data_IF_474000453013
#
_entry.id   IF_474000453013
#
_cell.length_a   1.000
_cell.length_b   1.000
_cell.length_c   1.000
_cell.angle_alpha   90.00
_cell.angle_beta   90.00
_cell.angle_gamma   90.00
#
_symmetry.space_group_name_H-M   'P 1'
#
loop_
_entity.id
_entity.type
_entity.pdbx_description
1 polymer ?
#
# COMPACT_ATOMS: atom_id res chain seq x y z
N UNK A 1 20.03 -8.11 9.92
CA UNK A 1 18.49 -8.67 9.62
C UNK A 1 18.08 -9.60 10.62
N UNK A 2 16.52 -9.46 11.05
CA UNK A 2 15.78 -9.70 12.06
C UNK A 2 15.12 -11.01 11.83
N UNK A 3 14.63 -11.98 12.62
CA UNK A 3 13.89 -13.05 12.43
C UNK A 3 12.23 -12.08 11.82
N UNK A 4 11.33 -13.05 11.89
CA UNK A 4 10.03 -12.66 10.93
C UNK A 4 9.26 -12.36 11.50
N UNK A 5 8.87 -12.34 12.97
CA UNK A 5 8.26 -11.76 13.56
C UNK A 5 8.14 -10.67 14.55
N UNK A 6 10.32 -10.35 14.30
CA UNK A 6 10.78 -8.64 14.77
C UNK A 6 9.83 -8.06 14.60
N UNK A 7 9.47 -7.34 15.24
CA UNK A 7 8.41 -5.72 15.38
C UNK A 7 8.93 -5.12 16.99
N UNK A 8 9.90 -3.94 16.31
CA UNK A 8 10.69 -3.16 17.43
C UNK A 8 9.08 -1.40 17.73
N UNK A 9 9.93 -1.05 18.85
CA UNK A 9 8.84 0.09 18.69
C UNK A 9 8.86 0.66 17.79
N UNK A 10 7.67 1.27 17.00
CA UNK A 10 7.84 2.98 16.59
C UNK A 10 8.44 3.69 16.33
N UNK A 11 9.17 4.25 15.50
CA UNK A 11 9.46 5.58 15.62
C UNK A 11 8.74 6.53 14.34
N UNK A 12 8.07 7.37 14.85
CA UNK A 12 7.33 8.41 13.77
C UNK A 12 7.50 8.93 13.17
N UNK A 13 7.52 8.93 11.74
CA UNK A 13 7.92 10.24 11.06
C UNK A 13 7.64 10.88 10.06
N UNK A 14 7.60 12.46 10.69
CA UNK A 14 6.74 13.33 9.57
C UNK A 14 5.52 13.68 10.75
N UNK A 15 4.45 15.02 10.54
CA UNK A 15 3.66 14.90 11.35
C UNK A 15 2.37 14.85 10.42
N UNK A 16 1.27 13.83 11.03
CA UNK A 16 0.09 14.10 10.71
C UNK A 16 -0.74 12.77 11.61
N UNK A 17 -2.25 12.60 11.73
CA UNK A 17 -2.37 11.29 11.86
C UNK A 17 -2.22 9.98 11.37
N UNK A 18 -2.46 10.04 9.94
CA UNK A 18 -2.18 9.04 8.68
C UNK A 18 -0.49 8.44 8.83
N UNK A 19 -0.06 7.71 9.37
CA UNK A 19 1.14 7.04 8.85
C UNK A 19 0.90 5.83 8.03
N UNK A 20 2.21 5.92 7.52
CA UNK A 20 2.34 4.55 6.54
C UNK A 20 3.44 3.89 6.86
N UNK A 21 3.20 2.61 6.82
CA UNK A 21 4.35 1.40 6.95
C UNK A 21 4.33 0.64 5.71
N UNK A 22 5.60 0.38 5.52
CA UNK A 22 5.61 -0.15 4.18
C UNK A 22 6.58 -1.55 4.77
N UNK A 23 5.92 -2.14 4.33
CA UNK A 23 6.84 -3.76 4.17
C UNK A 23 6.77 -4.08 2.36
N UNK A 24 8.06 -4.46 2.17
CA UNK A 24 8.32 -5.17 0.48
C UNK A 24 9.31 -6.00 0.57
N UNK A 25 8.96 -6.93 -0.02
CA UNK A 25 9.17 -7.80 0.17
C UNK A 25 10.09 -8.59 -1.60
N UNK A 26 11.57 -8.55 -1.09
CA UNK A 26 12.42 -8.61 -1.95
C UNK A 26 12.87 -9.75 -2.54
N UNK A 27 13.44 -10.87 -3.77
CA UNK A 27 14.08 -11.40 -3.55
C UNK A 27 15.49 -11.27 -4.00
N UNK A 28 16.35 -12.07 -4.23
CA UNK A 28 17.91 -11.81 -4.36
C UNK A 28 18.57 -13.42 -4.84
N UNK A 29 19.57 -13.36 -5.67
CA UNK A 29 20.49 -14.48 -5.84
C UNK A 29 21.07 -14.25 -4.64
N UNK A 30 21.63 -15.95 -4.25
CA UNK A 30 22.20 -16.25 -3.74
C UNK A 30 23.78 -15.16 -3.26
N UNK A 31 24.45 -15.06 -4.57
CA UNK A 31 25.63 -14.15 -4.70
C UNK A 31 25.61 -12.92 -4.14
N UNK A 32 24.23 -12.65 -4.80
CA UNK A 32 23.66 -11.11 -3.99
C UNK A 32 23.55 -10.98 -3.32
N UNK A 33 22.74 -12.26 -2.57
CA UNK A 33 22.10 -11.74 -1.15
C UNK A 33 22.85 -10.70 -0.07
N UNK A 34 24.46 -11.08 0.25
CA UNK A 34 24.93 -10.18 1.67
C UNK A 34 25.03 -9.02 1.06
N UNK A 35 25.37 -8.64 -0.23
CA UNK A 35 25.62 -7.28 -0.66
C UNK A 35 24.52 -6.76 -1.06
N UNK A 36 23.13 -7.13 -1.17
CA UNK A 36 21.92 -6.51 -1.10
C UNK A 36 21.42 -5.88 0.28
N UNK A 37 21.55 -7.10 1.34
CA UNK A 37 21.45 -6.66 2.78
C UNK A 37 21.86 -5.37 2.65
N UNK A 38 23.47 -5.98 2.64
CA UNK A 38 24.54 -4.23 3.27
C UNK A 38 24.21 -3.21 2.88
N UNK A 39 23.89 -3.47 1.39
CA UNK A 39 23.50 -1.98 1.25
C UNK A 39 22.17 -1.39 1.11
N UNK A 40 20.92 -2.28 2.17
CA UNK A 40 19.64 -1.72 2.22
C UNK A 40 20.39 -1.18 3.42
N UNK A 41 20.61 -1.87 4.51
CA UNK A 41 20.76 -1.53 5.84
C UNK A 41 21.36 -0.19 6.18
N UNK A 42 22.57 -0.12 5.22
CA UNK A 42 23.69 1.01 4.86
C UNK A 42 22.90 2.28 4.63
N UNK A 43 21.92 1.86 3.58
CA UNK A 43 20.72 3.22 2.39
C UNK A 43 19.83 3.72 3.87
N UNK A 44 18.92 2.89 4.31
CA UNK A 44 17.66 2.88 4.92
C UNK A 44 18.09 3.88 6.50
N UNK A 45 19.55 3.18 7.16
CA UNK A 45 19.66 3.20 8.50
C UNK A 45 18.44 3.16 9.51
N UNK A 46 18.32 4.07 10.15
CA UNK A 46 17.19 4.06 11.31
C UNK A 46 15.74 4.25 10.52
N UNK A 47 15.67 4.16 9.39
CA UNK A 47 14.30 4.10 8.93
C UNK A 47 13.43 3.35 8.59
N UNK A 48 14.11 2.40 8.46
CA UNK A 48 13.80 0.64 8.25
C UNK A 48 14.62 -0.39 9.54
N UNK A 49 14.11 -1.71 8.53
CA UNK A 49 14.86 -2.81 9.42
C UNK A 49 14.28 -3.69 8.24
N UNK A 50 15.67 -4.89 8.30
CA UNK A 50 15.31 -6.35 7.25
C UNK A 50 14.79 -6.98 8.09
N UNK A 51 13.69 -8.14 8.08
CA UNK A 51 13.25 -9.28 8.19
C UNK A 51 13.82 -10.48 7.52
N UNK A 52 13.99 -11.62 8.00
CA UNK A 52 14.12 -12.94 6.97
C UNK A 52 12.86 -12.83 6.62
N UNK A 53 12.12 -13.56 5.32
CA UNK A 53 10.58 -13.90 5.36
C UNK A 53 10.73 -15.37 4.87
N UNK A 54 9.74 -15.84 5.35
CA UNK A 54 9.99 -17.54 5.60
C UNK A 54 9.15 -18.09 3.75
N UNK A 55 8.35 -17.51 3.67
CA UNK A 55 7.67 -17.44 2.45
C UNK A 55 8.76 -16.97 0.62
N UNK A 56 9.84 -16.49 1.58
CA UNK A 56 10.75 -16.28 0.37
C UNK A 56 12.35 -17.41 0.11
N UNK A 57 12.25 -17.94 -0.62
CA UNK A 57 13.30 -19.22 -0.78
C UNK A 57 14.83 -18.26 -0.69
N UNK A 58 14.70 -17.53 -1.19
CA UNK A 58 16.15 -16.05 -0.65
C UNK A 58 15.94 -15.14 -1.37
N UNK A 59 16.22 -13.92 -0.32
CA UNK A 59 15.73 -12.32 -0.14
C UNK A 59 15.21 -12.03 1.25
N UNK A 60 15.02 -11.42 1.57
CA UNK A 60 14.52 -10.28 2.64
C UNK A 60 13.32 -9.50 2.20
N UNK A 61 12.96 -9.15 3.60
CA UNK A 61 11.83 -7.84 3.58
C UNK A 61 12.24 -6.87 4.01
N UNK A 62 12.10 -5.31 3.56
CA UNK A 62 12.46 -4.26 3.88
C UNK A 62 11.08 -3.48 4.85
N UNK A 63 11.72 -3.25 5.85
CA UNK A 63 10.11 -2.85 6.76
C UNK A 63 10.40 -1.75 7.10
N UNK A 64 9.49 -0.07 7.15
CA UNK A 64 9.64 0.93 7.65
C UNK A 64 8.73 0.84 8.80
N UNK A 65 9.68 2.11 9.57
CA UNK A 65 9.36 2.67 10.78
C UNK A 65 8.25 3.56 9.92
N UNK A 66 6.77 4.06 10.62
CA UNK A 66 5.96 4.94 10.20
C UNK A 66 5.84 6.15 9.68
N UNK A 67 5.57 6.51 8.90
CA UNK A 67 5.73 7.82 7.96
C UNK A 67 4.93 8.46 7.30
N UNK A 68 4.27 9.50 7.11
CA UNK A 68 4.05 10.13 6.62
C UNK A 68 4.07 10.09 5.20
N UNK A 69 3.02 10.34 4.43
CA UNK A 69 2.85 10.28 3.00
C UNK A 69 4.04 11.49 2.61
N UNK A 70 3.78 12.58 3.22
CA UNK A 70 4.75 13.46 2.24
C UNK A 70 6.75 13.47 2.53
N UNK A 71 6.79 12.67 3.98
CA UNK A 71 7.54 12.37 4.31
C UNK A 71 8.62 10.65 3.51
N UNK A 72 7.37 9.76 3.41
CA UNK A 72 8.24 8.96 2.90
C UNK A 72 8.86 9.30 1.51
N UNK A 73 7.67 10.15 0.76
CA UNK A 73 8.26 10.29 -0.54
C UNK A 73 9.57 11.61 -0.53
N UNK A 74 9.69 12.34 0.20
CA UNK A 74 10.74 13.09 0.30
C UNK A 74 12.17 12.60 0.70
N UNK A 75 11.99 11.68 1.88
CA UNK A 75 13.24 11.25 2.82
C UNK A 75 13.73 10.01 2.52
N UNK A 76 12.68 8.78 2.12
CA UNK A 76 12.91 7.50 1.89
C UNK A 76 14.06 7.49 0.50
N UNK A 77 15.23 6.60 0.83
CA UNK A 77 16.02 6.80 0.11
C UNK A 77 15.84 5.94 -1.54
N UNK A 78 15.18 6.61 -2.15
CA UNK A 78 14.23 5.87 -3.30
C UNK A 78 15.24 5.32 -4.39
N UNK A 79 16.60 5.87 -4.38
CA UNK A 79 17.89 5.11 -5.39
C UNK A 79 17.88 3.72 -4.59
N UNK A 80 18.14 3.42 -3.77
CA UNK A 80 17.99 1.96 -3.24
C UNK A 80 17.53 1.20 -3.78
N UNK A 81 16.20 1.45 -4.35
CA UNK A 81 15.66 0.14 -5.26
C UNK A 81 16.25 -0.15 -6.68
N UNK A 82 16.73 1.16 -7.35
CA UNK A 82 17.93 0.72 -8.40
C UNK A 82 18.71 0.18 -8.14
N UNK A 83 19.43 0.44 -6.99
CA UNK A 83 21.04 0.01 -6.76
C UNK A 83 20.77 -1.86 -6.44
N UNK A 84 19.56 -2.50 -5.78
CA UNK A 84 19.21 -3.68 -5.39
C UNK A 84 19.26 -4.41 -6.57
N UNK A 85 18.42 -3.79 -7.89
CA UNK A 85 18.19 -4.49 -8.80
C UNK A 85 19.22 -4.54 -9.50
N UNK A 86 20.56 -3.34 -9.51
CA UNK A 86 21.99 -3.45 -10.21
C UNK A 86 22.69 -4.62 -9.33
N UNK A 87 22.45 -5.55 -7.98
CA UNK A 87 22.84 -6.35 -7.44
C UNK A 87 22.15 -7.33 -7.40
N UNK A 88 21.34 -7.45 -8.75
CA UNK A 88 20.39 -9.05 -9.08
C UNK A 88 19.14 -9.30 -7.92
N UNK A 89 19.13 -8.24 -7.38
CA UNK A 89 17.69 -8.42 -6.53
C UNK A 89 16.49 -8.37 -7.56
N UNK A 90 15.45 -8.84 -7.21
CA UNK A 90 13.98 -8.85 -8.78
C UNK A 90 12.78 -9.25 -8.00
N UNK A 91 11.74 -9.32 -8.28
CA UNK A 91 10.55 -9.32 -7.72
C UNK A 91 9.67 -9.88 -8.88
N UNK A 92 8.63 -10.72 -8.15
CA UNK A 92 7.66 -10.61 -9.07
C UNK A 92 6.30 -10.68 -8.97
N UNK A 93 5.05 -11.56 -8.95
CA UNK A 93 3.77 -11.35 -8.75
C UNK A 93 3.14 -12.42 -7.38
N UNK A 94 4.29 -13.45 -6.77
CA UNK A 94 4.06 -13.49 -6.04
C UNK A 94 4.58 -13.15 -4.32
N UNK A 95 5.69 -12.42 -4.28
CA UNK A 95 5.83 -11.16 -3.62
C UNK A 95 5.34 -10.32 -3.79
N UNK A 96 5.05 -9.44 -2.22
CA UNK A 96 3.96 -8.62 -1.88
C UNK A 96 5.05 -7.00 -1.75
N UNK A 97 3.73 -6.45 -1.87
CA UNK A 97 4.65 -4.80 -1.24
C UNK A 97 2.96 -4.80 0.01
N UNK A 98 3.04 -4.73 1.31
CA UNK A 98 2.13 -4.31 2.73
C UNK A 98 2.13 -3.05 3.20
N UNK A 99 1.00 -2.55 3.01
CA UNK A 99 1.08 -1.16 3.29
C UNK A 99 -0.26 -1.21 4.51
N UNK A 100 0.87 -0.24 5.80
CA UNK A 100 0.26 -0.37 7.00
C UNK A 100 -0.21 1.48 7.13
N UNK A 101 -1.64 1.51 7.06
CA UNK A 101 -2.20 2.67 7.28
C UNK A 101 -3.05 2.69 9.19
N UNK A 102 -1.95 3.77 9.48
CA UNK A 102 -2.34 4.15 11.15
C UNK A 102 -3.95 4.21 11.20
N UNK A 103 -4.75 4.02 11.79
CA UNK A 103 -6.03 3.74 12.63
C UNK A 103 -6.87 4.96 13.06
N UNK A 104 -5.83 6.01 13.32
CA UNK A 104 -5.59 7.32 14.06
C UNK A 104 -6.35 8.22 12.59
N UNK A 105 -5.31 7.65 11.76
CA UNK A 105 -5.36 8.20 10.47
C UNK A 105 -6.96 8.62 10.00
N UNK A 106 -7.90 7.84 10.69
CA UNK A 106 -9.76 7.81 10.26
C UNK A 106 -10.31 8.78 11.01
N UNK A 107 -11.05 9.64 11.12
CA UNK A 107 -11.90 10.42 11.35
C UNK A 107 -13.33 9.73 12.29
N UNK A 108 -13.39 8.29 11.91
CA UNK A 108 -14.63 7.74 11.92
C UNK A 108 -14.88 6.19 12.03
N UNK A 109 -15.84 5.64 12.18
CA UNK A 109 -15.90 4.12 11.99
C UNK A 109 -17.43 4.56 10.10
N UNK A 110 -17.77 5.68 10.31
CA UNK A 110 -17.99 5.55 8.80
C UNK A 110 -17.06 6.37 7.86
N UNK A 111 -15.85 6.74 7.68
CA UNK A 111 -14.86 7.03 7.31
C UNK A 111 -14.46 6.02 6.55
N UNK A 112 -13.72 4.88 7.64
CA UNK A 112 -13.35 3.48 7.77
C UNK A 112 -14.12 2.58 6.30
N UNK A 113 -15.76 2.79 6.92
CA UNK A 113 -16.43 1.94 6.16
C UNK A 113 -16.29 2.23 4.83
N UNK A 114 -16.57 4.05 4.20
CA UNK A 114 -15.94 4.58 3.15
C UNK A 114 -15.22 4.09 1.98
N UNK A 115 -13.86 4.05 2.73
CA UNK A 115 -12.53 3.72 2.68
C UNK A 115 -12.66 2.22 2.03
N UNK A 116 -13.06 1.31 3.10
CA UNK A 116 -12.83 -0.51 2.59
C UNK A 116 -14.23 -0.73 1.61
N UNK A 117 -15.17 0.13 1.80
CA UNK A 117 -16.43 0.28 0.32
C UNK A 117 -15.71 0.44 -0.86
N UNK A 118 -15.41 1.82 -0.77
CA UNK A 118 -14.09 2.13 -2.50
C UNK A 118 -13.10 0.79 -2.70
N UNK A 119 -12.36 0.89 -1.78
CA UNK A 119 -11.22 -0.01 -2.26
C UNK A 119 -12.03 -1.33 -2.60
N UNK A 120 -12.91 -1.68 -2.18
CA UNK A 120 -13.90 -3.37 -2.79
C UNK A 120 -14.86 -3.00 -3.56
N UNK A 121 -15.20 -1.56 -4.49
CA UNK A 121 -16.09 -0.99 -4.84
C UNK A 121 -15.30 -0.81 -6.83
N UNK A 122 -14.11 -1.09 -6.63
CA UNK A 122 -13.07 -0.61 -7.71
C UNK A 122 -12.15 -1.77 -7.53
N UNK A 123 -12.48 -2.72 -7.55
CA UNK A 123 -11.62 -4.18 -7.41
C UNK A 123 -11.18 -4.06 -8.81
N UNK A 124 -11.54 -4.22 -10.19
CA UNK A 124 -10.66 -4.30 -11.57
C UNK A 124 -9.73 -3.44 -11.09
N UNK A 125 -9.97 -1.99 -10.77
CA UNK A 125 -8.87 -0.71 -10.98
C UNK A 125 -7.86 -1.13 -9.92
N UNK A 126 -8.06 -1.17 -8.57
CA UNK A 126 -7.00 -1.79 -7.82
C UNK A 126 -6.37 -2.83 -7.95
N UNK A 127 -7.10 -3.79 -8.78
CA UNK A 127 -6.09 -5.35 -8.74
C UNK A 127 -4.92 -4.46 -10.10
N UNK A 128 -5.30 -3.72 -10.85
CA UNK A 128 -4.73 -3.20 -12.10
C UNK A 128 -3.65 -2.64 -11.88
N UNK A 129 -3.72 -1.58 -11.25
CA UNK A 129 -2.50 -0.66 -10.17
C UNK A 129 -2.16 -1.67 -9.05
N UNK A 130 -2.64 -2.73 -8.77
CA UNK A 130 -1.45 -3.47 -7.71
C UNK A 130 -0.99 -4.81 -8.69
N UNK A 131 -0.85 -4.80 -9.90
CA UNK A 131 0.06 -5.89 -10.67
C UNK A 131 -0.40 -6.97 -10.47
N UNK A 132 -1.39 -7.58 -9.61
CA UNK A 132 -1.40 -9.20 -9.08
C UNK A 132 -3.00 -8.81 -8.57
N UNK A 133 -3.55 -10.35 -8.98
CA UNK A 133 -4.30 -10.78 -7.90
C UNK A 133 -4.29 -12.12 -7.18
N UNK A 134 -4.09 -12.10 -6.09
CA UNK A 134 -3.25 -12.74 -5.26
C UNK A 134 -4.36 -14.07 -4.31
N UNK A 135 -4.32 -14.78 -3.34
CA UNK A 135 -4.37 -15.51 -2.68
C UNK A 135 -4.45 -15.18 -1.79
N UNK A 136 -3.12 -14.37 -0.96
CA UNK A 136 -3.14 -14.15 -0.12
C UNK A 136 -3.33 -12.20 0.13
N UNK A 137 -3.79 -12.17 -0.49
CA UNK A 137 -4.93 -10.48 -0.85
C UNK A 137 -5.72 -10.30 -1.56
N UNK A 138 -7.01 -11.61 -0.68
CA UNK A 138 -8.41 -11.61 -1.56
C UNK A 138 -9.52 -10.56 -1.40
N UNK A 139 -10.08 -10.27 -2.71
CA UNK A 139 -11.06 -9.37 -2.44
C UNK A 139 -12.53 -10.35 -2.61
N UNK A 140 -13.03 -10.65 -1.41
CA UNK A 140 -14.24 -11.54 -1.56
C UNK A 140 -15.55 -10.79 -0.86
N UNK A 141 -16.58 -11.44 -1.82
CA UNK A 141 -17.94 -11.06 -1.59
C UNK A 141 -18.20 -10.46 0.29
N UNK A 142 -17.62 -11.52 0.84
CA UNK A 142 -17.75 -11.92 2.25
C UNK A 142 -17.26 -10.97 2.98
N UNK A 143 -16.16 -10.39 3.02
CA UNK A 143 -15.37 -9.11 3.48
C UNK A 143 -16.31 -7.84 2.85
N UNK A 144 -16.33 -7.55 2.11
CA UNK A 144 -17.26 -6.21 1.33
C UNK A 144 -18.24 -6.87 2.28
N UNK A 145 -19.30 -7.42 2.18
CA UNK A 145 -20.55 -7.28 3.13
C UNK A 145 -20.51 -6.80 4.45
N UNK A 146 -19.16 -7.07 5.15
CA UNK A 146 -18.88 -6.69 6.36
C UNK A 146 -17.61 -5.95 6.72
N UNK A 147 -17.17 -4.87 5.49
CA UNK A 147 -16.94 -3.56 5.60
C UNK A 147 -17.33 -2.99 7.09
N UNK A 148 -18.74 -2.57 7.17
CA UNK A 148 -19.49 -2.00 8.90
C UNK A 148 -19.04 -2.76 9.87
N UNK A 149 -19.30 -3.70 10.02
CA UNK A 149 -18.46 -4.83 11.22
C UNK A 149 -16.93 -4.64 11.29
N UNK A 150 -15.98 -4.43 10.45
CA UNK A 150 -14.73 -4.14 10.52
C UNK A 150 -14.30 -2.56 10.77
N UNK A 151 -15.01 -1.84 10.37
CA UNK A 151 -14.96 -0.54 10.22
C UNK A 151 -15.40 0.04 12.03
N UNK A 152 -16.41 -1.13 12.42
CA UNK A 152 -16.72 -0.66 13.92
C UNK A 152 -15.47 -1.89 15.08
N UNK A 153 -13.83 -2.36 14.80
CA UNK A 153 -13.10 -2.92 15.07
C UNK A 153 -13.39 -4.22 15.33
N UNK A 154 -14.04 -5.14 14.35
CA UNK A 154 -14.48 -6.62 14.52
C UNK A 154 -12.95 -7.58 13.28
N UNK A 155 -12.58 -8.50 13.67
CA UNK A 155 -11.96 -9.30 13.09
C UNK A 155 -12.33 -10.46 12.93
N UNK A 156 -13.62 -10.90 13.31
CA UNK A 156 -14.16 -12.13 13.42
C UNK A 156 -13.43 -13.05 12.12
N UNK A 157 -13.07 -14.00 12.15
CA UNK A 157 -13.49 -15.23 10.46
C UNK A 157 -13.41 -15.00 9.58
N UNK A 158 -12.17 -13.77 9.34
CA UNK A 158 -11.59 -13.57 8.15
C UNK A 158 -10.64 -13.32 7.25
N UNK A 159 -9.44 -13.92 8.42
CA UNK A 159 -7.81 -14.01 8.20
C UNK A 159 -7.08 -12.96 7.70
N UNK A 160 -6.14 -13.19 8.02
CA UNK A 160 -5.07 -11.87 7.16
C UNK A 160 -4.88 -12.10 5.64
N UNK A 161 -5.45 -12.97 5.14
CA UNK A 161 -5.34 -13.02 3.62
C UNK A 161 -6.54 -12.23 2.59
N UNK A 162 -6.76 -11.41 3.20
CA UNK A 162 -7.43 -10.14 2.63
C UNK A 162 -6.65 -8.95 1.78
N UNK A 163 -7.55 -8.40 1.10
CA UNK A 163 -7.16 -7.44 0.25
C UNK A 163 -6.70 -5.94 1.17
N UNK A 164 -7.58 -6.30 2.36
CA UNK A 164 -7.80 -5.21 3.69
C UNK A 164 -7.49 -6.17 4.32
N UNK A 165 -6.22 -6.77 5.29
CA UNK A 165 -5.68 -7.46 6.89
C UNK A 165 -6.33 -6.09 7.63
N UNK A 166 -7.43 -6.36 8.81
CA UNK A 166 -7.96 -5.55 9.61
C UNK A 166 -7.41 -5.83 11.07
N UNK A 167 -7.07 -7.37 11.05
CA UNK A 167 -6.06 -8.16 12.41
C UNK A 167 -5.10 -6.94 13.45
N UNK A 168 -4.41 -6.22 12.62
CA UNK A 168 -3.77 -5.20 13.06
C UNK A 168 -3.73 -4.55 14.52
N UNK A 169 -3.75 -4.02 15.38
CA UNK A 169 -4.19 -3.11 16.64
C UNK A 169 -4.42 -1.47 15.64
N UNK A 170 -3.18 -1.78 15.58
CA UNK A 170 -3.47 -0.13 15.29
C UNK A 170 -2.90 0.45 13.60
N UNK A 171 -3.29 -0.63 12.75
CA UNK A 171 -3.24 -0.45 11.72
C UNK A 171 -3.96 -0.99 10.75
N UNK A 172 -4.58 -0.75 9.82
CA UNK A 172 -5.21 -1.92 8.61
C UNK A 172 -3.72 -1.99 7.65
N UNK A 173 -3.75 -3.02 7.31
CA UNK A 173 -3.15 -3.52 6.12
C UNK A 173 -3.65 -3.74 4.61
N UNK A 174 -3.22 -2.86 3.53
CA UNK A 174 -3.61 -2.98 2.59
C UNK A 174 -2.63 -3.61 1.72
N UNK A 175 -2.46 -5.10 1.34
CA UNK A 175 -2.08 -6.52 1.22
C UNK A 175 -2.18 -6.64 -0.69
N UNK A 176 -2.68 -6.00 -1.29
CA UNK A 176 -3.07 -5.86 -3.02
C UNK A 176 -2.21 -6.05 -3.46
N UNK A 177 -0.94 -4.83 -3.30
CA UNK A 177 0.31 -4.84 -4.17
C UNK A 177 1.36 -5.74 -4.53
N UNK A 178 1.71 -6.01 -6.29
CA UNK A 178 2.65 -6.79 -6.34
C UNK A 178 4.04 -5.91 -5.62
N UNK A 179 5.46 -6.64 -5.18
CA UNK A 179 6.36 -5.96 -5.19
C UNK A 179 7.09 -5.72 -6.05
N UNK A 180 8.08 -4.62 -5.96
CA UNK A 180 8.98 -3.93 -7.52
C UNK A 180 10.04 -3.22 -7.02
N UNK A 181 10.79 -3.30 -7.59
CA UNK A 181 11.90 -2.18 -7.62
C UNK A 181 11.98 -0.70 -8.12
N UNK A 182 11.03 -0.75 -8.68
CA UNK A 182 10.65 0.74 -9.71
C UNK A 182 9.89 1.12 -8.71
N UNK A 183 10.92 2.83 -8.48
CA UNK A 183 10.46 3.75 -7.48
C UNK A 183 9.39 4.14 -7.83
N UNK A 184 8.65 4.60 -9.09
CA UNK A 184 7.01 5.23 -9.39
C UNK A 184 6.39 4.19 -8.82
N UNK A 185 6.54 2.74 -9.01
CA UNK A 185 5.47 2.13 -8.58
C UNK A 185 4.95 2.31 -7.14
N UNK A 186 6.44 1.58 -6.65
CA UNK A 186 6.16 2.01 -4.90
C UNK A 186 5.64 3.15 -4.28
N UNK A 187 6.08 4.01 -4.96
CA UNK A 187 5.69 5.17 -4.77
C UNK A 187 3.84 5.79 -4.65
N UNK A 188 3.65 5.08 -6.10
CA UNK A 188 2.10 5.09 -6.55
C UNK A 188 1.39 3.83 -5.68
N UNK A 189 1.83 3.23 -4.75
CA UNK A 189 1.32 2.00 -4.15
C UNK A 189 1.02 2.92 -2.65
N UNK A 190 1.95 3.64 -1.95
CA UNK A 190 2.00 4.52 -0.85
C UNK A 190 1.19 5.57 -1.30
N UNK A 191 1.23 6.48 -2.81
CA UNK A 191 -0.05 7.25 -2.95
C UNK A 191 -1.53 6.99 -2.87
N UNK A 192 -1.72 5.93 -3.29
CA UNK A 192 -2.63 5.01 -3.38
C UNK A 192 -3.65 4.78 -1.86
N UNK A 193 -3.01 4.51 -1.22
CA UNK A 193 -3.14 4.16 0.43
C UNK A 193 -3.13 5.32 0.70
N UNK A 194 -2.59 6.77 0.78
CA UNK A 194 -3.17 7.74 1.63
C UNK A 194 -4.16 8.82 0.53
N UNK A 195 -3.83 8.48 -1.01
CA UNK A 195 -5.30 9.14 -1.63
C UNK A 195 -6.38 8.76 -1.48
N UNK A 196 -6.32 7.52 -1.25
CA UNK A 196 -7.96 6.51 -1.09
C UNK A 196 -8.03 7.22 0.30
N UNK A 197 -7.70 7.31 1.33
CA UNK A 197 -7.84 7.63 2.69
C UNK A 197 -8.73 9.34 2.65
N UNK A 198 -7.79 9.62 2.45
CA UNK A 198 -7.61 11.03 2.09
C UNK A 198 -9.10 12.06 1.47
N UNK A 199 -9.14 11.20 0.18
CA UNK A 199 -10.12 11.07 -0.84
C UNK A 199 -11.72 10.85 0.22
N UNK A 200 -11.56 9.86 0.51
CA UNK A 200 -13.35 9.36 1.69
C UNK A 200 -13.39 9.26 2.75
N UNK A 201 -12.24 10.23 3.03
CA UNK A 201 -12.49 11.72 4.79
C UNK A 201 -13.64 12.54 4.20
N UNK A 202 -13.79 12.93 3.03
CA UNK A 202 -14.44 13.82 2.43
C UNK A 202 -15.72 13.79 1.48
N UNK A 203 -15.69 12.32 1.30
CA UNK A 203 -17.04 11.62 0.62
C UNK A 203 -18.24 11.87 1.46
N UNK A 204 -19.42 12.49 1.26
CA UNK A 204 -20.63 12.62 1.94
C UNK A 204 -21.42 12.11 1.52
N UNK A 205 -22.67 11.62 1.99
CA UNK A 205 -23.71 10.76 0.96
C UNK A 205 -24.08 11.15 -0.43
N UNK A 206 -24.40 12.88 -0.23
CA UNK A 206 -24.41 13.80 -1.15
C UNK A 206 -23.70 13.16 -2.60
N UNK A 207 -22.04 13.23 -2.58
CA UNK A 207 -21.29 13.17 -3.47
C UNK A 207 -21.43 11.82 -3.93
N UNK A 208 -21.71 10.86 -3.06
CA UNK A 208 -21.89 9.45 -3.39
C UNK A 208 -23.08 9.31 -4.17
N UNK A 209 -24.29 9.49 -4.00
CA UNK A 209 -26.10 9.97 -4.64
C UNK A 209 -25.35 10.63 -5.54
N UNK A 210 -25.23 11.84 -5.77
CA UNK A 210 -25.19 13.18 -7.04
C UNK A 210 -23.95 13.06 -8.11
N UNK A 211 -22.66 12.62 -7.02
CA UNK A 211 -21.70 13.22 -7.89
C UNK A 211 -21.05 12.10 -8.13
N UNK A 212 -21.55 10.82 -7.73
CA UNK A 212 -20.67 9.23 -8.72
C UNK A 212 -19.04 9.37 -7.47
N UNK A 213 -19.58 9.37 -6.21
CA UNK A 213 -18.27 9.56 -5.57
C UNK A 213 -17.67 8.17 -5.41
N UNK A 214 -18.21 7.23 -5.28
CA UNK A 214 -17.43 6.04 -5.30
C UNK A 214 -16.93 5.64 -6.99
N UNK A 215 -17.28 6.08 -7.88
CA UNK A 215 -16.42 5.95 -9.44
C UNK A 215 -15.07 5.97 -9.30
N UNK A 216 -14.26 5.18 -9.74
CA UNK A 216 -12.92 5.16 -10.05
C UNK A 216 -12.41 6.61 -10.29
N UNK A 217 -12.89 7.23 -11.87
CA UNK A 217 -12.89 8.16 -12.83
C UNK A 217 -13.20 9.59 -11.53
N UNK A 218 -14.13 9.23 -10.69
CA UNK A 218 -14.05 10.40 -10.25
C UNK A 218 -12.57 10.78 -8.35
N UNK A 219 -12.30 9.37 -8.09
CA UNK A 219 -11.23 9.86 -7.51
C UNK A 219 -10.15 10.10 -8.57
N UNK A 220 -9.70 9.66 -9.39
CA UNK A 220 -8.47 9.73 -10.46
C UNK A 220 -8.41 10.83 -10.91
N UNK A 221 -9.84 11.96 -11.42
CA UNK A 221 -9.82 13.49 -11.21
C UNK A 221 -9.52 14.06 -10.32
N UNK A 222 -10.04 13.60 -8.61
CA UNK A 222 -9.67 14.44 -7.58
C UNK A 222 -7.81 13.97 -7.18
N UNK A 223 -7.20 12.83 -7.27
CA UNK A 223 -6.14 12.79 -7.81
C UNK A 223 -5.61 13.57 -8.54
N UNK A 224 -5.37 13.77 -9.99
CA UNK A 224 -4.65 14.44 -10.77
C UNK A 224 -4.76 15.99 -10.72
N UNK A 225 -5.78 16.25 -9.54
CA UNK A 225 -6.08 17.47 -8.88
C UNK A 225 -5.00 18.00 -8.44
N UNK A 226 -3.79 17.45 -7.65
CA UNK A 226 -3.05 17.06 -6.49
C UNK A 226 -1.74 16.96 -7.09
N UNK A 227 -0.80 17.84 -7.06
CA UNK A 227 0.79 17.70 -7.62
C UNK A 227 1.21 16.59 -6.94
N UNK A 228 1.03 16.73 -5.70
CA UNK A 228 1.65 15.79 -4.30
C UNK A 228 1.87 14.34 -4.75
N UNK A 229 0.75 13.84 -5.58
CA UNK A 229 0.02 12.65 -6.31
C UNK A 229 0.47 11.94 -7.50
N UNK A 230 1.60 13.58 -7.72
CA UNK A 230 2.13 12.93 -9.19
C UNK A 230 2.44 11.33 -9.56
N UNK A 231 3.31 10.58 -8.61
CA UNK A 231 3.58 9.28 -8.97
C UNK A 231 2.91 8.49 -8.75
N UNK A 232 1.52 8.49 -8.28
CA UNK A 232 0.20 7.64 -8.49
C UNK A 232 -0.22 8.33 -9.80
N UNK A 233 -0.58 9.35 -10.23
CA UNK A 233 -1.19 9.88 -11.45
C UNK A 233 -0.81 9.66 -12.44
N UNK A 234 0.66 9.63 -12.60
CA UNK A 234 2.06 9.03 -13.90
C UNK A 234 1.55 7.04 -13.86
N UNK A 235 1.40 6.80 -12.75
CA UNK A 235 0.70 5.15 -12.70
C UNK A 235 -0.46 5.00 -13.40
N UNK A 236 -1.40 5.35 -13.08
CA UNK A 236 -2.86 5.70 -13.28
C UNK A 236 -2.64 5.40 -15.01
N UNK A 237 -2.07 7.18 -15.46
CA UNK A 237 -2.13 7.20 -16.99
C UNK A 237 -1.39 6.25 -17.53
N UNK A 238 0.08 5.79 -17.32
CA UNK A 238 0.77 4.17 -17.82
C UNK A 238 0.23 3.47 -17.69
N UNK A 239 -1.15 2.62 -17.07
CA UNK A 239 -1.83 2.24 -17.14
C UNK A 239 -2.92 1.96 -17.80
N UNK A 240 -3.90 3.34 -18.06
CA UNK A 240 -4.63 3.04 -19.29
C UNK A 240 -6.06 3.12 -18.17
N UNK A 241 -6.09 3.26 -16.71
CA UNK A 241 -6.60 3.18 -15.95
C UNK A 241 -6.97 4.62 -14.94
N UNK A 242 -6.85 6.09 -15.83
CA UNK A 242 -6.56 7.39 -14.98
C UNK A 242 -8.15 7.70 -15.42
N UNK A 243 -9.13 6.92 -16.16
CA UNK A 243 -10.53 7.23 -16.11
C UNK A 243 -11.08 8.20 -17.13
N UNK A 244 -10.01 8.04 -18.08
CA UNK A 244 -10.32 9.12 -19.43
C UNK A 244 -10.66 8.61 -20.32
N UNK A 245 -10.63 7.45 -20.73
CA UNK A 245 -10.65 6.53 -21.85
C UNK A 245 -11.95 5.60 -21.71
N UNK A 246 -13.19 5.58 -20.24
CA UNK A 246 -13.97 4.74 -20.13
C UNK A 246 -15.81 5.51 -20.62
N UNK A 247 -15.30 6.73 -21.44
CA UNK A 247 -16.16 6.86 -22.65
C UNK A 247 -16.31 6.61 -24.15
N UNK A 248 -15.92 5.77 -24.53
CA UNK A 248 -16.16 5.37 -25.98
C UNK A 248 -16.22 3.72 -26.06
N UNK A 249 -17.73 3.89 -25.41
CA UNK A 249 -18.36 2.47 -26.21
C UNK A 249 -19.96 2.92 -26.01
#
# INVERSE_FOLDING_TARGET
MFDYFYKPTPVFHGDGPLYLGLELEIRATRDGFTDAVDTAEAAVGDLAYLKQDGSISCGFELVTHPMTYHYAISEFPWSLLGRLRLLGCHTDDEVGIHIHLSRDGFDSPAHIYRWMKFIHRNQPEVIALARRNSTWAQFTPAARRRCREFAHGSHHGFGRQQAINVYPEDTFELRVFASSLKPQQVQAALGFAHASVEYTRTLRSRDIARHHGWEWSTFTTWVAARPDYAPLTNELTQLGIDGYYARAS
#
